data_IF_075790846273
#
_entry.id   IF_075790846273
#
_cell.length_a   1.000
_cell.length_b   1.000
_cell.length_c   1.000
_cell.angle_alpha   90.00
_cell.angle_beta   90.00
_cell.angle_gamma   90.00
#
_symmetry.space_group_name_H-M   'P 1'
#
loop_
_entity.id
_entity.type
_entity.pdbx_description
1 polymer ?
#
# COMPACT_ATOMS: atom_id res chain seq x y z
N UNK A 1 5.22 1.51 7.09
CA UNK A 1 4.49 1.13 6.06
C UNK A 1 3.60 -0.33 5.33
N UNK A 2 4.66 -1.42 5.26
CA UNK A 2 4.59 -2.83 5.12
C UNK A 2 3.34 -3.38 5.65
N UNK A 3 3.15 -2.83 7.30
CA UNK A 3 1.67 -3.33 7.77
C UNK A 3 0.95 -2.71 7.74
N UNK A 4 1.04 -1.34 7.21
CA UNK A 4 -0.49 -0.87 6.07
C UNK A 4 -1.11 -2.22 5.32
N UNK A 5 0.17 -1.89 4.03
CA UNK A 5 -0.22 -3.26 2.90
C UNK A 5 -0.80 -4.77 3.56
N UNK A 6 -0.21 -5.07 4.58
CA UNK A 6 -0.75 -6.61 5.19
C UNK A 6 -2.28 -6.74 5.38
N UNK A 7 -2.29 -5.45 6.57
CA UNK A 7 -3.66 -5.90 7.00
C UNK A 7 -4.60 -5.31 5.72
N UNK A 8 -4.39 -4.19 4.99
CA UNK A 8 -5.25 -4.28 4.00
C UNK A 8 -5.62 -5.40 2.56
N UNK A 9 -3.98 -5.83 2.41
CA UNK A 9 -4.12 -7.10 1.88
C UNK A 9 -5.47 -8.12 2.86
N UNK A 10 -5.34 -8.51 3.97
CA UNK A 10 -6.08 -9.23 4.35
C UNK A 10 -7.38 -8.77 4.66
N UNK A 11 -7.56 -7.66 4.80
CA UNK A 11 -9.25 -7.20 4.99
C UNK A 11 -9.85 -7.56 3.61
N UNK A 12 -9.31 -7.20 2.46
CA UNK A 12 -9.40 -7.45 0.97
C UNK A 12 -10.07 -9.16 0.81
N UNK A 13 -9.06 -9.74 1.40
CA UNK A 13 -9.63 -11.47 1.38
C UNK A 13 -10.70 -11.64 2.47
N UNK A 14 -10.80 -10.82 3.45
CA UNK A 14 -11.99 -11.14 4.11
C UNK A 14 -13.15 -10.90 3.36
N UNK A 15 -13.14 -9.51 2.40
CA UNK A 15 -14.59 -9.40 1.78
C UNK A 15 -14.32 -10.25 0.78
N UNK A 16 -13.73 -10.67 -0.08
CA UNK A 16 -13.64 -12.18 -0.83
C UNK A 16 -14.51 -13.15 -0.22
N UNK A 17 -13.92 -13.67 1.27
CA UNK A 17 -14.46 -14.56 1.73
C UNK A 17 -15.86 -14.06 2.13
N UNK A 18 -16.45 -13.04 2.41
CA UNK A 18 -17.98 -12.32 2.58
C UNK A 18 -18.69 -12.67 1.50
N UNK A 19 -17.89 -12.61 0.26
CA UNK A 19 -18.48 -12.99 -1.02
C UNK A 19 -18.60 -14.01 -1.60
N UNK A 20 -17.87 -14.97 -1.21
CA UNK A 20 -17.96 -16.03 -1.39
C UNK A 20 -19.02 -16.99 -0.56
N UNK A 21 -19.36 -16.63 0.76
CA UNK A 21 -20.37 -16.87 1.44
C UNK A 21 -21.90 -16.58 0.93
N UNK A 22 -22.15 -15.07 0.43
CA UNK A 22 -22.74 -14.74 0.02
C UNK A 22 -23.73 -15.34 -1.17
N UNK A 23 -22.39 -15.72 -2.31
CA UNK A 23 -22.47 -16.72 -3.81
C UNK A 23 -23.22 -18.39 -3.08
N UNK A 24 -22.66 -18.80 -2.44
CA UNK A 24 -22.99 -20.14 -1.55
C UNK A 24 -24.44 -20.24 -0.82
N UNK A 25 -24.66 -19.13 -0.33
CA UNK A 25 -26.17 -19.05 0.35
C UNK A 25 -27.57 -18.31 -0.82
N UNK A 26 -26.73 -17.75 -1.95
CA UNK A 26 -27.78 -17.31 -2.81
C UNK A 26 -27.59 -19.12 -3.98
N UNK A 27 -26.87 -19.80 -4.37
CA UNK A 27 -26.96 -21.61 -4.96
C UNK A 27 -28.06 -22.34 -4.26
N UNK A 28 -27.99 -22.16 -2.64
CA UNK A 28 -28.64 -22.91 -1.79
C UNK A 28 -29.91 -22.53 -2.14
N UNK A 29 -30.26 -21.18 -1.62
CA UNK A 29 -31.69 -20.07 -1.43
C UNK A 29 -32.37 -20.79 -2.94
N UNK A 30 -31.34 -20.71 -4.23
CA UNK A 30 -32.02 -21.08 -5.82
C UNK A 30 -32.45 -22.97 -5.93
N UNK A 31 -31.58 -23.37 -5.12
CA UNK A 31 -31.85 -25.02 -5.24
C UNK A 31 -32.76 -25.14 -4.46
N UNK A 32 -33.16 -24.69 -3.34
CA UNK A 32 -34.36 -24.66 -2.46
C UNK A 32 -35.61 -24.74 -3.35
N UNK A 33 -35.40 -23.24 -3.86
CA UNK A 33 -36.54 -22.45 -4.68
C UNK A 33 -36.99 -23.74 -5.78
N UNK A 34 -35.84 -23.86 -6.92
CA UNK A 34 -35.92 -25.09 -8.13
C UNK A 34 -36.55 -26.60 -7.96
N UNK A 35 -36.27 -26.59 -6.48
CA UNK A 35 -36.57 -27.97 -6.31
C UNK A 35 -38.14 -28.45 -5.86
N UNK A 36 -38.74 -26.89 -5.30
CA UNK A 36 -40.17 -26.92 -5.16
C UNK A 36 -40.53 -26.63 -6.20
N UNK A 37 -40.15 -25.29 -6.98
CA UNK A 37 -41.09 -25.12 -8.37
C UNK A 37 -42.02 -26.07 -9.09
N UNK A 38 -41.13 -27.78 -9.30
CA UNK A 38 -41.76 -28.49 -9.76
C UNK A 38 -42.82 -28.89 -9.05
N UNK A 39 -43.07 -29.29 -7.74
CA UNK A 39 -43.75 -29.53 -6.44
C UNK A 39 -44.98 -28.96 -6.62
N UNK A 40 -45.26 -27.65 -6.93
CA UNK A 40 -46.11 -26.48 -6.80
C UNK A 40 -47.04 -26.30 -7.67
N UNK A 41 -46.70 -26.59 -8.91
CA UNK A 41 -47.30 -26.43 -9.86
C UNK A 41 -49.02 -26.79 -9.61
N UNK A 42 -49.85 -27.36 -8.38
CA UNK A 42 -50.82 -27.72 -8.06
C UNK A 42 -51.37 -27.05 -6.81
N UNK A 43 -50.68 -26.00 -5.97
CA UNK A 43 -50.75 -25.11 -4.87
C UNK A 43 -51.54 -24.01 -5.28
N UNK A 44 -52.84 -23.28 -4.28
CA UNK A 44 -53.96 -22.00 -3.86
C UNK A 44 -53.09 -21.34 -3.71
N UNK A 45 -53.94 -20.26 -4.68
CA UNK A 45 -53.27 -19.17 -4.60
C UNK A 45 -52.74 -18.16 -3.80
N UNK A 46 -53.16 -18.67 -2.56
CA UNK A 46 -52.75 -18.08 -1.09
C UNK A 46 -51.26 -18.33 -0.80
N UNK A 47 -50.78 -19.38 -1.27
CA UNK A 47 -49.48 -19.36 -1.32
C UNK A 47 -48.35 -18.91 -1.93
N UNK A 48 -49.27 -18.60 -3.45
CA UNK A 48 -48.26 -17.80 -4.33
C UNK A 48 -47.67 -16.31 -3.87
N UNK A 49 -48.70 -15.99 -2.71
CA UNK A 49 -48.29 -14.81 -1.64
C UNK A 49 -47.15 -14.84 -1.11
N UNK A 50 -46.66 -16.22 -0.77
CA UNK A 50 -45.68 -16.68 0.26
C UNK A 50 -44.24 -17.16 -0.62
N UNK A 51 -44.47 -17.04 -2.34
CA UNK A 51 -43.26 -17.64 -2.83
C UNK A 51 -42.97 -16.14 -3.33
N UNK A 52 -43.71 -15.40 -3.75
CA UNK A 52 -43.52 -13.96 -4.27
C UNK A 52 -42.54 -13.19 -3.02
N UNK A 53 -42.38 -13.32 -1.63
CA UNK A 53 -41.90 -12.93 -0.39
C UNK A 53 -40.65 -13.69 -0.52
N UNK A 54 -40.54 -14.92 -1.02
CA UNK A 54 -39.32 -15.63 -0.84
C UNK A 54 -38.42 -15.35 -2.10
N UNK A 55 -38.63 -14.84 -3.05
CA UNK A 55 -38.50 -14.40 -4.57
C UNK A 55 -38.23 -13.01 -4.37
N UNK A 56 -38.64 -12.03 -3.49
CA UNK A 56 -38.89 -10.80 -3.19
C UNK A 56 -37.33 -10.81 -2.12
N UNK A 57 -37.13 -11.34 -1.16
CA UNK A 57 -36.48 -11.65 -0.25
C UNK A 57 -34.59 -11.71 -0.89
N UNK A 58 -34.66 -12.44 -2.05
CA UNK A 58 -33.74 -13.30 -2.43
C UNK A 58 -33.08 -11.78 -3.67
N UNK A 59 -33.76 -11.47 -4.32
CA UNK A 59 -33.66 -9.56 -4.70
C UNK A 59 -32.87 -9.13 -3.66
N UNK A 60 -33.89 -8.38 -2.71
CA UNK A 60 -33.29 -7.57 -1.87
C UNK A 60 -31.97 -7.95 -1.01
N UNK A 61 -32.10 -8.97 -0.87
CA UNK A 61 -30.20 -9.44 -0.81
C UNK A 61 -29.14 -9.73 -1.45
N UNK A 62 -29.67 -9.92 -2.54
CA UNK A 62 -28.65 -9.30 -3.97
C UNK A 62 -27.75 -7.96 -3.42
N UNK A 63 -29.08 -7.02 -3.41
CA UNK A 63 -28.90 -5.75 -4.07
C UNK A 63 -27.87 -5.64 -2.44
N UNK A 64 -28.67 -5.76 -1.10
CA UNK A 64 -27.82 -5.42 0.04
C UNK A 64 -26.26 -6.34 0.35
N UNK A 65 -26.26 -7.27 -0.52
CA UNK A 65 -24.42 -7.91 -0.88
C UNK A 65 -23.93 -6.99 -1.64
N UNK A 66 -24.15 -6.68 -2.72
CA UNK A 66 -23.64 -5.55 -3.46
C UNK A 66 -23.55 -4.17 -2.92
N UNK A 67 -24.86 -3.40 -2.36
CA UNK A 67 -24.30 -2.33 -2.02
C UNK A 67 -23.21 -2.26 -0.22
N UNK A 68 -23.57 -3.67 0.19
CA UNK A 68 -22.27 -3.71 1.42
C UNK A 68 -20.92 -4.04 1.04
N UNK A 69 -20.82 -4.98 -0.23
CA UNK A 69 -19.44 -5.27 -1.07
C UNK A 69 -19.05 -3.92 -1.27
N UNK A 70 -19.61 -3.21 -2.04
CA UNK A 70 -19.05 -1.82 -2.87
C UNK A 70 -18.17 -1.03 -2.02
N UNK A 71 -19.41 -0.34 -0.90
CA UNK A 71 -19.11 0.37 0.64
C UNK A 71 -17.90 0.13 1.39
N UNK A 72 -18.10 -1.28 1.61
CA UNK A 72 -16.42 -2.17 2.11
C UNK A 72 -15.19 -2.12 1.45
N UNK A 73 -15.34 -2.49 0.30
CA UNK A 73 -14.19 -2.23 -1.15
C UNK A 73 -13.97 -1.35 -1.33
N UNK A 74 -14.50 0.18 -1.39
CA UNK A 74 -14.16 1.39 -1.42
C UNK A 74 -13.47 2.00 0.04
N UNK A 75 -14.40 1.79 0.97
CA UNK A 75 -13.59 2.42 2.05
C UNK A 75 -12.48 1.58 2.87
N UNK A 76 -12.52 0.27 2.33
CA UNK A 76 -10.96 -0.33 2.28
C UNK A 76 -9.77 0.46 1.88
N UNK A 77 -10.17 0.62 0.32
CA UNK A 77 -9.24 1.41 -0.52
C UNK A 77 -8.93 2.74 -0.06
N UNK A 78 -9.86 3.74 0.70
CA UNK A 78 -9.75 5.02 1.26
C UNK A 78 -8.60 4.99 2.18
N UNK A 79 -9.65 4.67 3.33
CA UNK A 79 -8.78 3.64 4.20
C UNK A 79 -7.13 3.82 4.10
N UNK A 80 -6.99 2.79 3.34
CA UNK A 80 -5.76 2.15 3.01
C UNK A 80 -4.64 3.23 2.32
N UNK A 81 -5.46 4.18 1.35
CA UNK A 81 -4.20 5.14 0.81
C UNK A 81 -4.12 6.15 1.91
N UNK A 82 -5.22 6.62 2.84
CA UNK A 82 -4.81 7.43 4.04
C UNK A 82 -4.11 6.75 4.64
N UNK A 83 -3.91 5.64 5.12
CA UNK A 83 -2.69 5.04 6.24
C UNK A 83 -1.60 4.84 5.83
N UNK A 84 -1.25 4.38 3.88
CA UNK A 84 0.11 4.66 3.77
C UNK A 84 0.75 5.83 3.29
N UNK A 85 -0.04 6.88 2.77
CA UNK A 85 0.04 8.34 3.02
C UNK A 85 1.23 8.37 4.29
N UNK A 86 0.05 8.42 5.31
CA UNK A 86 0.83 8.84 6.83
C UNK A 86 1.88 7.83 6.93
N UNK A 87 2.16 6.71 6.83
CA UNK A 87 2.67 5.69 7.01
C UNK A 87 4.46 5.89 6.02
N UNK A 88 4.24 6.58 5.06
CA UNK A 88 5.44 7.20 4.22
C UNK A 88 5.60 8.45 4.83
N UNK A 89 5.35 9.26 4.77
CA UNK A 89 5.73 10.57 5.64
C UNK A 89 6.49 10.27 6.96
N UNK A 90 5.95 9.81 7.90
CA UNK A 90 6.28 9.31 9.00
C UNK A 90 7.67 8.15 8.86
N UNK A 91 7.95 7.39 7.89
CA UNK A 91 8.98 6.60 7.62
C UNK A 91 10.06 7.70 7.25
N UNK A 92 9.81 8.57 6.02
CA UNK A 92 10.64 9.61 5.85
C UNK A 92 11.64 10.65 6.84
N UNK A 93 10.23 10.77 8.15
CA UNK A 93 10.57 11.93 9.42
C UNK A 93 11.66 11.32 10.04
N UNK A 94 11.60 9.43 10.22
CA UNK A 94 12.17 9.06 10.95
C UNK A 94 13.39 8.60 10.60
N UNK A 95 13.67 8.71 8.75
CA UNK A 95 14.80 8.31 8.00
C UNK A 95 15.78 9.85 8.09
N UNK A 96 15.38 10.71 7.84
CA UNK A 96 15.79 12.55 8.03
C UNK A 96 15.94 13.18 8.92
N UNK A 97 16.96 13.58 9.67
CA UNK A 97 17.21 14.04 10.66
C UNK A 97 17.74 15.38 11.35
N UNK A 98 17.36 16.44 9.83
CA UNK A 98 16.96 17.92 9.45
C UNK A 98 15.64 18.19 8.43
N UNK A 99 14.96 18.62 8.97
CA UNK A 99 13.66 19.11 8.06
C UNK A 99 13.81 19.89 6.86
N UNK A 100 15.00 20.69 6.70
CA UNK A 100 15.80 21.14 5.58
C UNK A 100 16.07 19.91 4.58
N UNK A 101 16.04 18.83 4.90
CA UNK A 101 16.49 17.86 4.32
C UNK A 101 15.26 17.22 3.62
N UNK A 102 13.95 17.55 4.10
CA UNK A 102 12.86 16.77 3.62
C UNK A 102 12.46 17.11 2.31
N UNK A 103 12.14 16.32 1.25
CA UNK A 103 11.65 16.97 -0.08
C UNK A 103 10.46 17.92 0.31
N UNK A 104 11.26 18.90 -0.86
CA UNK A 104 10.66 20.32 -0.78
C UNK A 104 8.94 20.54 -0.95
N UNK A 105 8.53 19.88 -1.84
CA UNK A 105 7.11 19.69 -1.69
C UNK A 105 6.57 19.31 -0.50
N UNK A 106 7.08 18.75 0.38
CA UNK A 106 6.58 18.00 1.67
C UNK A 106 6.38 19.72 2.43
N UNK A 107 7.89 20.12 2.77
CA UNK A 107 7.97 21.14 3.05
C UNK A 107 7.23 22.37 2.87
N UNK A 108 6.91 22.78 1.68
CA UNK A 108 6.15 23.70 1.29
C UNK A 108 4.51 23.46 1.52
N UNK A 109 4.29 21.87 1.76
CA UNK A 109 2.43 22.14 1.45
C UNK A 109 2.34 21.81 3.47
N UNK A 110 3.29 21.38 4.25
CA UNK A 110 3.14 20.89 5.69
C UNK A 110 2.46 22.05 6.46
N UNK A 111 3.38 23.42 5.90
CA UNK A 111 2.64 24.25 6.90
C UNK A 111 1.05 24.83 6.73
N UNK A 112 0.56 24.55 5.29
CA UNK A 112 -0.66 24.74 4.77
C UNK A 112 -1.63 23.92 5.31
N UNK A 113 -1.25 22.37 5.24
CA UNK A 113 -1.89 21.77 5.30
C UNK A 113 -2.28 20.92 6.86
N UNK A 114 -1.35 21.52 7.92
CA UNK A 114 -1.66 21.53 9.26
C UNK A 114 -2.23 22.46 10.07
N UNK A 115 -2.45 23.95 9.14
CA UNK A 115 -3.43 24.75 9.27
C UNK A 115 -5.28 24.28 8.94
N UNK A 116 -5.14 23.46 7.70
CA UNK A 116 -6.11 22.75 7.52
C UNK A 116 -7.06 21.74 8.71
N UNK A 117 -5.68 21.08 8.91
CA UNK A 117 -6.07 19.80 10.02
C UNK A 117 -6.15 20.57 10.91
N UNK A 118 -5.97 21.89 11.51
CA UNK A 118 -6.46 22.52 12.74
C UNK A 118 -8.08 22.67 12.55
N UNK A 119 -8.16 23.66 11.78
CA UNK A 119 -9.56 23.71 11.32
C UNK A 119 -10.60 22.49 11.04
N UNK A 120 -9.98 21.13 10.58
CA UNK A 120 -10.87 19.98 10.32
C UNK A 120 -10.87 19.64 11.91
N UNK A 121 -10.11 19.80 12.69
CA UNK A 121 -9.70 19.02 13.75
C UNK A 121 -11.04 18.24 13.97
N UNK A 122 -12.24 18.94 14.48
CA UNK A 122 -13.45 18.07 15.21
C UNK A 122 -14.03 17.43 14.16
N UNK A 123 -14.11 17.53 12.85
CA UNK A 123 -14.08 16.11 11.72
C UNK A 123 -14.31 14.85 12.73
N UNK A 124 -14.94 13.94 12.49
CA UNK A 124 -14.93 12.76 13.11
C UNK A 124 -13.55 11.73 12.91
N UNK A 125 -13.33 12.03 11.32
CA UNK A 125 -11.66 11.70 10.87
C UNK A 125 -10.53 12.04 11.65
N UNK A 126 -10.55 12.86 12.00
CA UNK A 126 -9.41 13.57 13.37
C UNK A 126 -9.46 13.78 13.95
N UNK A 127 -11.25 13.38 15.00
CA UNK A 127 -10.77 13.74 16.47
C UNK A 127 -9.64 12.57 17.27
N UNK A 128 -9.50 11.61 16.71
CA UNK A 128 -8.98 10.47 17.61
C UNK A 128 -7.53 10.34 16.72
N UNK A 129 -7.34 10.80 15.91
CA UNK A 129 -5.61 11.04 15.08
C UNK A 129 -5.15 11.64 15.77
N UNK A 130 -5.06 12.77 16.41
CA UNK A 130 -4.34 14.07 16.57
C UNK A 130 -5.25 15.23 17.62
N UNK A 131 -4.16 15.61 18.07
CA UNK A 131 -4.97 17.11 19.35
C UNK A 131 -3.94 17.90 18.47
N UNK A 132 -4.67 19.58 19.23
CA UNK A 132 -4.37 20.74 18.69
C UNK A 132 -2.89 21.14 19.26
N UNK A 133 -2.73 20.73 20.99
CA UNK A 133 -1.47 21.03 20.88
C UNK A 133 -0.04 20.18 20.00
N UNK A 134 -0.51 19.19 19.96
CA UNK A 134 0.40 18.10 19.28
C UNK A 134 0.62 18.96 17.79
N UNK A 135 -0.23 19.30 17.07
CA UNK A 135 -0.34 19.87 15.55
C UNK A 135 1.18 21.03 15.51
N UNK A 136 0.17 21.70 16.78
CA UNK A 136 1.24 23.57 16.72
C UNK A 136 2.18 23.00 17.57
N UNK A 137 2.73 22.41 18.27
CA UNK A 137 4.09 21.84 18.42
C UNK A 137 4.83 21.26 17.52
N UNK A 138 4.74 20.31 16.05
CA UNK A 138 4.98 19.86 15.52
C UNK A 138 5.23 20.80 14.22
N UNK A 139 4.56 21.79 14.33
CA UNK A 139 4.95 23.16 13.18
C UNK A 139 5.66 23.75 13.46
N UNK A 140 5.86 24.17 14.91
CA UNK A 140 7.06 24.88 15.54
C UNK A 140 7.96 24.09 15.07
N UNK A 141 8.45 22.72 15.44
CA UNK A 141 9.61 22.02 15.56
C UNK A 141 9.88 22.02 14.27
N UNK A 142 9.26 21.61 12.93
CA UNK A 142 9.34 22.18 11.57
C UNK A 142 10.09 23.19 11.31
N UNK A 143 9.84 24.48 11.86
CA UNK A 143 9.94 25.67 11.45
C UNK A 143 11.61 25.97 12.17
N UNK A 144 11.86 25.29 13.20
CA UNK A 144 13.54 25.06 13.88
C UNK A 144 14.54 24.41 13.06
N UNK A 145 13.90 23.47 12.48
CA UNK A 145 15.00 22.28 11.75
C UNK A 145 15.25 20.86 12.16
N UNK A 146 15.59 21.06 13.23
CA UNK A 146 15.59 19.63 14.46
C UNK A 146 15.86 19.61 15.78
N UNK A 147 15.40 19.02 16.89
CA UNK A 147 14.87 17.70 16.05
C UNK A 147 13.23 17.92 15.11
N UNK A 148 12.49 17.50 14.47
CA UNK A 148 11.45 17.37 13.45
C UNK A 148 10.69 16.52 13.76
N UNK A 149 8.90 16.35 13.46
CA UNK A 149 8.19 15.52 13.43
C UNK A 149 7.40 15.79 12.20
N UNK A 150 6.40 15.56 11.70
CA UNK A 150 5.80 15.91 10.21
C UNK A 150 4.34 15.75 10.76
N UNK A 151 3.38 16.82 10.72
CA UNK A 151 1.76 16.37 10.94
C UNK A 151 1.22 15.27 9.72
N UNK A 152 1.76 14.22 9.71
CA UNK A 152 1.16 13.16 8.50
C UNK A 152 -0.08 13.69 8.05
N UNK A 153 -0.80 13.03 9.09
CA UNK A 153 -2.47 12.91 9.01
C UNK A 153 -2.73 14.44 8.27
N UNK A 154 -1.85 15.52 7.88
CA UNK A 154 -2.41 16.76 7.60
C UNK A 154 -2.88 16.30 6.39
N UNK A 155 -1.74 15.28 5.93
CA UNK A 155 -1.87 15.36 4.12
C UNK A 155 -2.93 14.14 4.01
N UNK A 156 -3.36 13.78 4.48
CA UNK A 156 -5.10 12.67 3.93
C UNK A 156 -5.90 13.60 3.75
N UNK A 157 -6.02 15.17 3.95
CA UNK A 157 -7.22 16.22 4.05
C UNK A 157 -7.48 15.89 2.35
N UNK A 158 -9.09 15.02 2.17
CA UNK A 158 -9.27 15.07 0.55
C UNK A 158 -10.84 15.28 0.59
N UNK A 159 -11.76 16.13 -0.39
CA UNK A 159 -13.01 15.93 -0.44
C UNK A 159 -13.91 15.02 -1.41
N UNK A 160 -13.12 14.75 -2.28
CA UNK A 160 -12.95 14.05 -3.41
C UNK A 160 -13.16 12.31 -3.16
N UNK A 161 -13.59 11.61 -3.67
CA UNK A 161 -13.08 10.05 -3.87
C UNK A 161 -11.98 9.55 -4.93
N UNK A 162 -11.52 8.57 -4.31
CA UNK A 162 -10.33 8.71 -5.02
C UNK A 162 -10.41 7.78 -6.16
N UNK A 163 -10.71 8.65 -7.36
CA UNK A 163 -10.30 8.55 -9.02
C UNK A 163 -8.69 8.17 -9.12
N UNK A 164 -8.23 8.03 -10.35
CA UNK A 164 -6.78 8.19 -10.86
C UNK A 164 -6.45 8.93 -10.91
N UNK A 165 -7.02 10.66 -11.09
CA UNK A 165 -6.77 11.88 -11.36
C UNK A 165 -6.24 12.28 -9.84
N UNK A 166 -7.44 11.99 -9.03
CA UNK A 166 -7.21 13.00 -7.58
C UNK A 166 -6.27 11.78 -6.59
N UNK A 167 -6.01 10.43 -7.11
CA UNK A 167 -5.10 9.44 -6.57
C UNK A 167 -3.73 10.11 -6.68
N UNK A 168 -3.33 10.60 -7.93
CA UNK A 168 -1.90 11.17 -8.51
C UNK A 168 -2.01 12.25 -8.12
N UNK A 169 -3.05 13.18 -7.85
CA UNK A 169 -3.17 14.65 -7.12
C UNK A 169 -2.72 14.63 -5.18
N UNK A 170 -3.33 14.22 -4.79
CA UNK A 170 -2.98 13.30 -3.38
C UNK A 170 -1.49 12.91 -2.93
N UNK A 171 -1.09 11.94 -3.79
CA UNK A 171 0.52 11.51 -3.76
C UNK A 171 1.70 12.81 -4.23
N UNK A 172 1.33 13.71 -4.96
CA UNK A 172 1.63 15.13 -5.66
C UNK A 172 1.74 16.16 -4.52
N UNK A 173 1.03 15.66 -3.23
CA UNK A 173 0.90 16.64 -2.16
C UNK A 173 2.35 16.37 -1.16
N UNK A 174 3.05 14.70 -1.26
CA UNK A 174 3.86 14.05 -0.18
C UNK A 174 5.38 14.30 -1.25
N UNK A 175 5.22 14.94 -2.46
CA UNK A 175 6.18 14.80 -3.37
C UNK A 175 6.10 13.45 -4.18
N UNK A 176 5.40 12.59 -4.24
CA UNK A 176 5.55 11.34 -5.25
C UNK A 176 4.34 12.26 -6.74
N UNK A 177 5.09 12.41 -7.70
CA UNK A 177 4.42 12.71 -9.27
C UNK A 177 3.90 11.56 -9.29
N UNK A 178 3.06 11.87 -10.17
CA UNK A 178 2.18 10.52 -11.45
C UNK A 178 2.55 9.17 -10.95
N UNK A 179 1.90 8.53 -9.39
CA UNK A 179 2.13 7.75 -9.45
C UNK A 179 1.25 6.67 -10.16
N UNK A 180 0.15 7.39 -10.54
CA UNK A 180 0.02 6.20 -11.69
C UNK A 180 0.23 5.11 -13.14
N UNK A 181 1.42 6.66 -13.58
CA UNK A 181 2.65 5.90 -13.89
C UNK A 181 3.93 4.97 -13.12
N UNK A 182 4.14 5.38 -11.90
CA UNK A 182 4.86 4.43 -11.18
C UNK A 182 4.73 3.55 -10.87
N UNK A 183 2.94 2.94 -11.13
CA UNK A 183 2.33 1.98 -10.70
C UNK A 183 2.12 1.21 -12.13
N UNK A 184 2.01 1.49 -12.77
CA UNK A 184 1.91 1.04 -14.40
C UNK A 184 3.43 -0.23 -14.63
N UNK A 185 4.74 0.78 -13.84
CA UNK A 185 5.87 0.55 -13.93
C UNK A 185 6.42 -0.96 -12.92
N UNK A 186 5.56 -1.11 -12.21
CA UNK A 186 5.56 -2.40 -10.94
C UNK A 186 5.47 -3.43 -12.27
N UNK A 187 5.94 -4.23 -11.36
CA UNK A 187 6.24 -5.93 -12.14
C UNK A 187 5.00 -6.73 -11.81
N UNK A 188 4.17 -6.29 -10.62
CA UNK A 188 2.89 -7.24 -10.33
C UNK A 188 1.57 -6.53 -11.52
N UNK A 189 1.81 -5.36 -11.37
CA UNK A 189 1.10 -4.84 -12.26
C UNK A 189 1.03 -4.85 -13.54
N UNK A 190 2.36 -4.78 -14.23
CA UNK A 190 2.22 -5.14 -15.77
C UNK A 190 1.92 -6.48 -16.23
N UNK A 191 2.01 -7.76 -14.50
CA UNK A 191 1.60 -8.92 -14.50
C UNK A 191 -0.19 -8.74 -14.93
N UNK A 192 -0.42 -8.38 -14.12
CA UNK A 192 -2.04 -8.39 -14.01
C UNK A 192 -2.69 -7.60 -15.29
N UNK A 193 -1.95 -6.77 -15.44
CA UNK A 193 -2.39 -5.87 -17.17
C UNK A 193 -2.16 -6.48 -17.96
N UNK A 194 -1.27 -7.44 -18.47
CA UNK A 194 -0.79 -8.22 -19.46
C UNK A 194 -2.23 -9.28 -19.52
N UNK A 195 -2.41 -10.18 -18.38
CA UNK A 195 -4.17 -10.95 -18.41
C UNK A 195 -5.20 -9.83 -18.92
N UNK A 196 -5.32 -8.57 -18.48
CA UNK A 196 -6.67 -8.05 -18.76
C UNK A 196 -6.54 -6.84 -19.92
N UNK A 197 -5.26 -6.89 -20.60
CA UNK A 197 -5.22 -6.14 -21.66
C UNK A 197 -4.37 -7.17 -22.98
N UNK A 198 -4.82 -8.17 -23.00
CA UNK A 198 -3.93 -8.88 -24.16
C UNK A 198 -3.42 -8.36 -25.31
N UNK A 199 -2.19 -8.45 -26.14
CA UNK A 199 -1.48 -7.84 -27.05
C UNK A 199 -1.45 -6.18 -27.05
N UNK A 200 -1.92 -5.73 -25.55
CA UNK A 200 -1.50 -4.18 -25.90
C UNK A 200 -0.04 -4.13 -24.71
N UNK A 201 0.23 -3.10 -24.59
CA UNK A 201 1.39 -2.16 -24.23
C UNK A 201 0.40 -1.31 -22.82
N UNK A 202 0.24 -1.59 -21.97
CA UNK A 202 -0.52 -0.30 -20.33
C UNK A 202 0.14 0.58 -20.78
N UNK A 203 1.74 0.99 -21.51
CA UNK A 203 2.69 2.32 -21.15
C UNK A 203 1.66 3.52 -22.44
N UNK A 204 1.13 2.98 -23.46
CA UNK A 204 0.27 3.10 -24.48
C UNK A 204 -0.82 3.77 -24.36
N UNK A 205 -1.00 2.96 -23.13
CA UNK A 205 -3.22 3.17 -22.87
C UNK A 205 -3.55 4.34 -21.65
N UNK A 206 -4.38 5.03 -21.85
CA UNK A 206 -4.88 6.29 -21.76
C UNK A 206 -4.88 5.64 -19.66
N UNK A 207 -4.91 6.41 -18.72
CA UNK A 207 -5.18 6.25 -17.43
C UNK A 207 -6.29 5.82 -17.27
N UNK A 208 -7.48 6.91 -17.67
CA UNK A 208 -9.06 6.33 -17.53
C UNK A 208 -9.21 4.62 -18.21
N UNK A 209 -8.48 4.24 -19.19
CA UNK A 209 -8.96 3.37 -19.65
C UNK A 209 -8.29 2.12 -18.44
N UNK A 210 -6.64 2.34 -18.34
CA UNK A 210 -6.21 1.20 -16.94
C UNK A 210 -6.72 1.11 -15.65
N UNK A 211 -7.01 2.15 -15.62
CA UNK A 211 -7.54 2.36 -13.74
C UNK A 211 -9.20 2.29 -13.78
N UNK A 212 -9.83 2.26 -15.04
CA UNK A 212 -11.36 2.15 -14.88
C UNK A 212 -11.84 1.39 -13.83
N UNK A 213 -11.93 0.43 -13.69
CA UNK A 213 -12.10 -0.29 -12.59
C UNK A 213 -12.83 0.99 -10.99
N UNK A 214 -11.03 1.49 -10.85
CA UNK A 214 -11.62 2.32 -9.83
C UNK A 214 -12.55 3.48 -9.71
N UNK A 215 -12.34 4.33 -10.92
CA UNK A 215 -13.20 5.17 -11.27
C UNK A 215 -14.64 4.74 -11.55
N UNK A 216 -14.97 3.76 -12.03
CA UNK A 216 -16.02 2.69 -11.47
C UNK A 216 -16.21 2.44 -10.12
N UNK A 217 -15.65 1.89 -9.59
CA UNK A 217 -15.66 1.75 -8.01
C UNK A 217 -16.55 3.12 -7.53
N UNK A 218 -15.17 4.26 -7.49
CA UNK A 218 -15.82 5.48 -7.03
C UNK A 218 -17.19 6.02 -7.18
N UNK A 219 -17.65 5.52 -8.58
CA UNK A 219 -19.45 5.85 -8.87
C UNK A 219 -19.88 5.25 -8.59
N UNK A 220 -19.62 3.65 -8.02
CA UNK A 220 -20.79 2.93 -7.58
C UNK A 220 -21.27 2.97 -6.10
N UNK A 221 -19.70 3.36 -5.50
CA UNK A 221 -20.04 3.97 -4.42
C UNK A 221 -20.98 4.95 -4.05
N UNK A 222 -20.82 6.21 -5.01
CA UNK A 222 -21.95 7.27 -4.64
C UNK A 222 -23.14 6.81 -4.78
N UNK A 223 -23.52 6.15 -6.47
CA UNK A 223 -24.63 5.36 -6.28
C UNK A 223 -25.34 5.12 -5.39
N UNK A 224 -24.73 3.65 -4.90
CA UNK A 224 -25.03 3.19 -2.98
C UNK A 224 -25.60 3.75 -1.73
N UNK A 225 -24.53 5.43 -2.01
CA UNK A 225 -24.37 5.60 -1.10
C UNK A 225 -26.27 7.02 -0.97
N UNK A 226 -26.24 7.32 -2.60
CA UNK A 226 -27.07 8.03 -2.85
C UNK A 226 -29.01 7.28 -2.65
N UNK A 227 -28.94 5.93 -2.41
CA UNK A 227 -30.30 4.89 -2.53
C UNK A 227 -29.92 3.69 -3.19
N UNK A 228 -31.52 2.72 -3.68
CA UNK A 228 -31.06 1.83 -4.22
C UNK A 228 -30.30 1.69 -5.50
N UNK A 229 -29.64 1.51 -5.94
CA UNK A 229 -28.96 0.48 -6.98
C UNK A 229 -29.58 0.24 -7.80
N UNK A 230 -29.95 0.53 -9.57
CA UNK A 230 -30.58 0.07 -10.36
C UNK A 230 -29.70 -0.76 -11.12
N UNK A 231 -28.52 -0.79 -11.08
CA UNK A 231 -27.54 -1.57 -11.93
C UNK A 231 -26.47 -2.33 -10.71
N UNK A 232 -26.77 -3.64 -10.69
CA UNK A 232 -25.84 -4.05 -9.74
C UNK A 232 -24.63 -5.18 -10.71
N UNK A 233 -23.32 -5.41 -9.87
CA UNK A 233 -22.66 -6.33 -10.26
C UNK A 233 -22.81 -7.70 -9.86
N UNK A 234 -22.26 -8.92 -10.63
CA UNK A 234 -22.36 -10.00 -10.04
C UNK A 234 -21.37 -10.32 -9.21
N UNK A 235 -21.10 -11.35 -8.41
CA UNK A 235 -20.34 -11.72 -7.45
C UNK A 235 -19.07 -11.71 -7.66
N UNK A 236 -19.24 -12.32 -8.81
CA UNK A 236 -17.64 -12.53 -9.49
C UNK A 236 -16.66 -11.15 -10.38
N UNK A 237 -18.11 -10.45 -10.49
CA UNK A 237 -17.07 -8.98 -10.84
C UNK A 237 -16.72 -8.24 -9.70
N UNK A 238 -17.45 -8.33 -8.37
CA UNK A 238 -17.17 -7.34 -7.60
C UNK A 238 -15.79 -8.27 -6.75
N UNK A 239 -15.75 -9.54 -7.15
CA UNK A 239 -14.35 -10.27 -6.58
C UNK A 239 -13.22 -9.71 -7.86
N UNK A 240 -13.30 -9.69 -8.83
CA UNK A 240 -12.34 -9.18 -10.34
C UNK A 240 -11.68 -7.65 -9.71
N UNK A 241 -13.11 -6.80 -9.04
CA UNK A 241 -12.80 -5.44 -8.45
C UNK A 241 -11.93 -5.60 -7.31
N UNK A 242 -12.08 -6.34 -6.27
CA UNK A 242 -11.74 -6.70 -5.02
C UNK A 242 -10.29 -6.83 -5.47
N UNK A 243 -9.68 -8.04 -6.25
CA UNK A 243 -7.97 -8.20 -6.60
C UNK A 243 -7.78 -6.88 -7.24
N UNK A 244 -8.60 -6.05 -8.47
CA UNK A 244 -7.57 -5.01 -8.99
C UNK A 244 -6.99 -4.16 -8.02
N UNK A 245 -8.28 -3.63 -6.69
CA UNK A 245 -7.59 -2.54 -6.04
C UNK A 245 -6.82 -3.22 -4.81
N UNK A 246 -6.48 -4.71 -4.51
CA UNK A 246 -5.51 -5.84 -4.17
C UNK A 246 -4.28 -5.19 -4.83
N UNK A 247 -4.44 -5.70 -5.66
CA UNK A 247 -3.14 -5.49 -6.67
C UNK A 247 -2.73 -3.62 -6.75
N UNK A 248 -3.25 -2.74 -6.94
CA UNK A 248 -3.17 -1.57 -7.45
C UNK A 248 -2.68 -0.73 -5.69
N UNK A 249 -3.01 -1.66 -4.53
CA UNK A 249 -2.95 -1.17 -3.44
C UNK A 249 -1.05 -1.56 -3.63
N UNK A 250 -0.96 -2.89 -3.65
CA UNK A 250 0.86 -3.50 -3.60
C UNK A 250 1.06 -2.68 -4.27
N UNK A 251 0.79 -2.35 -5.02
CA UNK A 251 1.36 -1.25 -6.45
C UNK A 251 2.05 -0.25 -6.07
N UNK A 252 0.88 0.79 -5.06
CA UNK A 252 1.09 1.71 -4.75
C UNK A 252 2.26 1.66 -3.50
N UNK A 253 2.16 1.26 -2.83
CA UNK A 253 3.39 0.97 -1.57
C UNK A 253 4.72 0.28 -2.49
N UNK A 254 5.16 -0.36 -3.16
CA UNK A 254 6.31 -0.51 -4.39
C UNK A 254 6.55 0.84 -4.57
N UNK A 255 5.73 1.62 -5.44
CA UNK A 255 6.36 3.31 -5.71
C UNK A 255 6.70 3.32 -4.43
N UNK A 256 5.68 3.89 -3.69
CA UNK A 256 6.08 4.83 -2.28
C UNK A 256 7.84 4.44 -2.06
N UNK A 257 8.01 2.96 -1.31
CA UNK A 257 9.07 2.21 -1.49
C UNK A 257 10.24 2.43 -1.97
N UNK A 258 10.11 2.36 -3.33
CA UNK A 258 10.72 3.30 -4.48
C UNK A 258 11.25 4.47 -4.38
N UNK A 259 10.51 5.68 -3.49
CA UNK A 259 11.01 6.90 -4.07
C UNK A 259 11.19 7.10 -2.57
N UNK A 260 11.29 6.26 -1.30
CA UNK A 260 11.72 6.31 -0.38
C UNK A 260 13.22 5.95 -0.11
N UNK A 261 13.28 4.81 -0.75
CA UNK A 261 14.74 4.40 -0.81
C UNK A 261 16.20 5.24 -1.35
N UNK A 262 16.00 5.96 -1.78
CA UNK A 262 16.83 6.93 -2.40
C UNK A 262 17.64 7.66 -0.66
N UNK A 263 16.74 8.16 0.12
CA UNK A 263 16.35 8.77 1.67
C UNK A 263 17.07 8.08 2.78
N UNK A 264 16.76 7.02 2.42
CA UNK A 264 17.67 5.99 3.12
C UNK A 264 18.54 5.29 2.85
N UNK A 265 19.26 5.35 1.75
CA UNK A 265 20.28 5.16 1.24
C UNK A 265 21.41 6.32 1.70
N UNK A 266 20.69 7.48 1.22
CA UNK A 266 21.48 8.72 2.10
C UNK A 266 21.99 8.98 3.15
N UNK A 267 20.84 8.53 4.18
CA UNK A 267 21.07 9.02 6.12
C UNK A 267 21.45 8.10 6.10
N UNK A 268 20.91 6.98 6.16
CA UNK A 268 20.81 5.83 7.40
C UNK A 268 22.07 4.77 6.64
N UNK A 269 21.79 4.48 5.51
CA UNK A 269 23.45 3.52 4.83
C UNK A 269 24.70 3.71 4.94
N UNK A 270 25.67 2.74 4.34
CA UNK A 270 26.89 2.82 4.42
C UNK A 270 27.09 1.92 2.81
N UNK A 271 28.08 2.69 2.28
CA UNK A 271 27.94 2.14 0.74
C UNK A 271 29.19 0.99 1.17
N UNK A 272 28.74 0.28 0.54
CA UNK A 272 29.80 -0.89 0.53
C UNK A 272 30.78 -0.89 -1.26
N UNK A 273 31.94 -1.46 -0.77
CA UNK A 273 33.04 -1.16 -2.08
C UNK A 273 31.83 -2.34 -3.45
N UNK A 274 33.16 -2.18 -4.32
CA UNK A 274 31.86 -2.93 -5.83
C UNK A 274 32.25 -4.39 -5.72
N UNK A 275 31.71 -5.04 -5.46
CA UNK A 275 30.99 -6.44 -5.59
C UNK A 275 32.73 -6.99 -6.04
N UNK A 276 33.28 -7.89 -5.30
CA UNK A 276 34.41 -8.75 -6.06
C UNK A 276 33.81 -9.46 -6.91
N UNK A 277 32.68 -10.58 -6.53
CA UNK A 277 31.96 -11.67 -7.41
C UNK A 277 30.93 -11.56 -7.18
N UNK A 278 30.00 -12.06 -7.94
CA UNK A 278 28.55 -12.45 -7.60
C UNK A 278 28.69 -13.78 -8.04
N UNK A 279 28.28 -14.94 -7.25
CA UNK A 279 27.49 -16.02 -7.54
C UNK A 279 26.46 -16.31 -6.98
N UNK A 280 26.01 -17.38 -8.01
CA UNK A 280 24.49 -17.73 -7.79
C UNK A 280 22.84 -16.66 -8.57
N UNK A 281 23.51 -15.55 -8.55
CA UNK A 281 22.99 -14.51 -8.40
C UNK A 281 22.19 -13.83 -7.12
N UNK A 282 23.14 -14.28 -5.81
CA UNK A 282 22.55 -13.91 -4.29
C UNK A 282 23.44 -14.22 -3.76
N UNK A 283 24.81 -14.63 -4.34
CA UNK A 283 25.85 -14.12 -2.89
C UNK A 283 26.65 -13.25 -3.57
N UNK A 284 26.83 -12.19 -2.66
CA UNK A 284 27.84 -10.62 -3.50
C UNK A 284 28.81 -10.68 -2.80
N UNK A 285 29.98 -11.17 -2.73
CA UNK A 285 30.98 -11.02 -2.15
C UNK A 285 31.89 -9.39 -2.36
N UNK A 286 31.93 -9.10 -1.18
CA UNK A 286 32.75 -7.66 -0.70
C UNK A 286 34.24 -7.76 -0.27
N UNK A 287 34.90 -6.43 -0.88
CA UNK A 287 36.02 -6.19 0.33
C UNK A 287 35.63 -4.88 1.10
N UNK A 288 35.74 -5.09 2.41
CA UNK A 288 35.24 -4.29 3.48
C UNK A 288 36.68 -4.08 3.88
N UNK A 289 37.18 -2.79 4.14
CA UNK A 289 37.99 -2.02 5.40
C UNK A 289 37.56 -1.33 6.47
N UNK A 290 36.31 -1.11 6.50
CA UNK A 290 35.58 -0.49 7.68
C UNK A 290 33.90 -0.91 7.37
N UNK A 291 33.59 -0.79 8.76
CA UNK A 291 32.07 -1.26 9.19
C UNK A 291 32.06 -2.60 9.75
N UNK A 292 30.62 -3.04 9.21
CA UNK A 292 30.15 -3.91 10.25
C UNK A 292 28.50 -5.07 9.24
N UNK A 293 28.62 -5.96 8.77
CA UNK A 293 27.40 -6.41 8.24
C UNK A 293 27.03 -7.28 9.29
N UNK A 294 25.63 -7.67 9.69
CA UNK A 294 25.10 -8.62 10.46
C UNK A 294 24.10 -9.53 9.99
N UNK A 295 24.02 -10.47 9.82
CA UNK A 295 23.11 -11.52 9.36
C UNK A 295 21.66 -10.97 10.34
N UNK A 296 20.52 -10.61 8.94
CA UNK A 296 19.71 -10.15 9.19
C UNK A 296 19.43 -8.57 8.31
N UNK A 297 20.96 -7.83 8.44
CA UNK A 297 20.81 -6.49 8.04
C UNK A 297 20.37 -5.96 6.84
N UNK A 298 19.40 -5.32 7.35
CA UNK A 298 18.99 -4.90 5.67
C UNK A 298 20.09 -4.37 4.47
N UNK A 299 19.90 -4.87 3.23
CA UNK A 299 20.66 -4.55 2.16
C UNK A 299 19.96 -4.26 1.03
N UNK A 300 20.89 -2.90 0.38
CA UNK A 300 19.79 -2.35 -0.95
C UNK A 300 20.82 -2.49 -2.01
N UNK A 301 20.59 -2.66 -3.06
CA UNK A 301 21.32 -2.44 -4.60
C UNK A 301 20.50 -1.50 -5.38
N UNK A 302 21.20 -0.66 -5.76
CA UNK A 302 20.85 0.39 -6.50
C UNK A 302 21.48 -0.28 -8.02
N UNK A 303 20.31 0.15 -9.15
CA UNK A 303 20.75 -0.50 -10.63
C UNK A 303 20.00 0.25 -11.64
N UNK A 304 19.95 0.66 -12.81
CA UNK A 304 19.44 1.39 -13.86
C UNK A 304 18.11 1.88 -13.77
N UNK A 305 17.27 0.72 -13.27
CA UNK A 305 15.87 0.73 -13.13
C UNK A 305 15.10 0.82 -11.83
N UNK A 306 15.82 1.33 -10.88
CA UNK A 306 15.64 1.46 -9.06
C UNK A 306 16.63 0.74 -8.52
N UNK A 307 15.42 0.22 -7.40
CA UNK A 307 16.40 -0.13 -6.14
C UNK A 307 15.79 -1.78 -5.56
N UNK A 308 16.61 -2.36 -5.49
CA UNK A 308 16.15 -3.65 -5.32
C UNK A 308 16.69 -3.94 -3.18
N UNK A 309 15.25 -4.01 -2.61
CA UNK A 309 16.12 -3.99 -1.18
C UNK A 309 15.66 -5.54 -0.55
N UNK A 310 16.25 -5.55 0.21
CA UNK A 310 16.58 -7.53 0.97
C UNK A 310 17.20 -7.41 2.12
N UNK A 311 17.50 -8.62 2.64
CA UNK A 311 18.16 -9.03 4.09
C UNK A 311 19.39 -9.84 3.14
N UNK A 312 20.76 -9.31 3.99
CA UNK A 312 21.30 -10.30 4.38
C UNK A 312 20.72 -11.62 5.30
N UNK A 313 21.34 -12.66 4.29
CA UNK A 313 20.90 -14.08 5.01
C UNK A 313 21.59 -14.72 5.70
N UNK A 314 22.80 -15.60 5.05
CA UNK A 314 23.86 -15.74 5.43
C UNK A 314 25.25 -15.19 5.67
N UNK A 315 26.49 -15.20 6.22
CA UNK A 315 27.45 -14.57 6.00
C UNK A 315 29.04 -15.59 6.16
N UNK A 316 30.23 -15.48 5.01
CA UNK A 316 30.52 -16.15 5.13
C UNK A 316 32.14 -15.77 5.11
N UNK A 317 33.06 -16.37 5.90
CA UNK A 317 34.82 -15.93 5.50
C UNK A 317 35.15 -17.29 5.60
N UNK A 318 36.10 -17.15 4.21
CA UNK A 318 37.15 -18.20 4.12
C UNK A 318 36.16 -19.69 4.58
N UNK A 319 35.10 -20.04 3.93
CA UNK A 319 33.91 -20.98 4.10
C UNK A 319 33.20 -21.48 5.84
N UNK A 320 33.34 -20.11 6.45
CA UNK A 320 33.11 -20.26 8.14
C UNK A 320 32.11 -19.29 7.81
N UNK A 321 30.70 -19.97 7.94
CA UNK A 321 29.49 -19.00 8.58
C UNK A 321 29.98 -18.24 9.79
N UNK A 322 29.10 -17.33 9.40
CA UNK A 322 29.70 -16.10 10.59
C UNK A 322 28.07 -15.63 10.73
N UNK A 323 27.79 -14.78 11.52
CA UNK A 323 26.84 -14.35 12.00
C UNK A 323 27.21 -12.65 12.03
N UNK A 324 28.09 -12.25 12.40
CA UNK A 324 28.31 -10.58 11.93
C UNK A 324 29.90 -10.81 11.08
N UNK A 325 30.29 -9.62 10.64
CA UNK A 325 31.61 -9.19 10.07
C UNK A 325 32.17 -7.83 10.80
N UNK A 326 33.01 -7.42 11.10
CA UNK A 326 33.77 -5.91 11.51
C UNK A 326 34.99 -5.68 11.01
N UNK A 327 34.80 -4.58 10.45
CA UNK A 327 36.03 -3.95 9.69
C UNK A 327 36.65 -2.88 10.32
N UNK A 328 38.18 -2.72 10.85
CA UNK A 328 39.31 -3.47 10.39
C UNK A 328 39.52 -4.63 11.46
N UNK A 329 39.82 -5.70 10.94
CA UNK A 329 40.99 -5.42 10.36
C UNK A 329 40.31 -6.13 8.84
N UNK A 330 40.73 -5.66 7.46
CA UNK A 330 40.21 -6.04 6.01
C UNK A 330 39.85 -7.28 5.76
N UNK A 331 38.63 -7.18 5.23
CA UNK A 331 37.83 -8.89 5.35
C UNK A 331 37.31 -8.68 3.75
N UNK A 332 37.69 -10.28 2.71
CA UNK A 332 36.52 -10.43 2.00
C UNK A 332 35.84 -11.40 3.10
N UNK A 333 34.18 -10.58 2.69
CA UNK A 333 32.58 -11.61 3.21
C UNK A 333 32.20 -11.49 1.86
N UNK A 334 31.52 -12.80 1.92
CA UNK A 334 30.46 -13.54 1.11
C UNK A 334 29.26 -13.37 2.02
N UNK A 335 28.01 -12.41 0.98
CA UNK A 335 26.81 -12.24 1.32
C UNK A 335 25.67 -12.66 0.88
N UNK A 336 24.90 -14.03 1.29
CA UNK A 336 23.68 -14.44 0.92
C UNK A 336 22.93 -13.32 0.78
N UNK A 337 22.14 -13.36 -0.20
CA UNK A 337 21.36 -11.90 0.04
C UNK A 337 19.72 -12.79 -0.87
N UNK A 338 18.38 -12.17 -0.31
CA UNK A 338 17.24 -12.87 -0.39
C UNK A 338 16.78 -11.57 -1.49
N UNK A 339 17.42 -11.50 -2.84
CA UNK A 339 17.38 -10.81 -4.07
C UNK A 339 18.20 -10.95 -5.01
N UNK A 340 17.82 -11.00 -6.63
CA UNK A 340 18.99 -11.04 -7.76
C UNK A 340 19.55 -9.97 -7.71
N UNK A 341 21.18 -10.61 -7.06
CA UNK A 341 22.40 -9.50 -6.69
C UNK A 341 23.03 -9.70 -8.93
N UNK A 342 23.70 -8.55 -8.78
CA UNK A 342 24.58 -8.45 -9.92
C UNK A 342 25.69 -7.45 -9.83
N UNK A 343 27.14 -8.00 -10.33
CA UNK A 343 28.32 -7.42 -10.18
C UNK A 343 27.96 -5.99 -10.50
N UNK A 344 27.72 -6.08 -11.42
CA UNK A 344 27.13 -3.97 -12.18
C UNK A 344 26.11 -3.00 -10.79
N UNK A 345 25.66 -4.04 -9.59
CA UNK A 345 25.01 -2.52 -9.04
C UNK A 345 25.97 -2.48 -8.19
N UNK A 346 25.05 -1.08 -7.56
CA UNK A 346 26.17 -0.07 -6.50
C UNK A 346 24.97 -0.97 -4.73
N UNK A 347 25.89 -1.22 -4.03
CA UNK A 347 25.50 -2.02 -2.53
C UNK A 347 25.76 -1.10 -1.70
N UNK A 348 24.71 -1.12 -0.95
CA UNK A 348 24.20 -0.16 0.88
C UNK A 348 23.71 -1.03 1.97
N UNK A 349 24.27 -1.46 2.79
CA UNK A 349 23.94 -1.57 3.97
C UNK A 349 23.59 -0.57 4.99
N UNK A 350 22.18 -0.91 5.42
CA UNK A 350 21.84 0.00 6.82
C UNK A 350 22.41 -0.05 7.54
N UNK A 351 23.21 1.25 8.28
CA UNK A 351 23.76 1.10 9.35
C UNK A 351 22.85 0.94 10.49
N UNK A 352 23.55 -0.18 11.47
CA UNK A 352 23.04 -0.71 13.01
C UNK A 352 22.78 0.57 13.34
N UNK A 353 21.41 0.80 13.79
CA UNK A 353 20.98 1.79 14.32
C UNK A 353 21.11 1.44 16.05
N UNK A 354 21.99 2.21 16.43
CA UNK A 354 21.69 2.80 18.16
C UNK A 354 20.91 3.02 17.97
N UNK A 355 19.64 2.05 19.18
CA UNK A 355 18.13 3.04 19.73
C UNK A 355 18.67 3.26 20.61
N UNK A 356 18.54 5.11 19.82
CA UNK A 356 18.94 6.51 20.44
C UNK A 356 17.73 7.39 20.33
N UNK A 357 16.67 7.36 20.42
CA UNK A 357 15.70 8.32 20.67
C UNK A 357 15.09 8.29 21.66
N UNK A 358 15.43 9.52 22.86
CA UNK A 358 15.01 9.59 23.90
C UNK A 358 13.69 9.60 23.46
N UNK A 359 12.63 8.83 24.02
CA UNK A 359 11.38 9.31 24.06
C UNK A 359 11.31 10.86 24.84
N UNK A 360 10.32 11.60 24.00
CA UNK A 360 10.05 12.98 24.41
C UNK A 360 9.59 12.78 25.43
N UNK A 361 10.41 13.11 26.60
CA UNK A 361 9.07 12.72 27.71
C UNK A 361 8.12 13.63 28.47
N UNK A 362 7.19 13.39 28.17
CA UNK A 362 6.18 14.03 28.73
C UNK A 362 6.56 14.84 30.08
N UNK A 363 6.07 16.03 29.88
CA UNK A 363 5.75 16.75 31.11
C UNK A 363 4.94 18.05 30.91
#
# INVERSE_FOLDING_TARGET
>A
MIDSLHQFQDRVKQLISFLDDAEAINALSSAINSENEDKFSSIKPSHLTRFDRLKFNTINRKIQTYASGIVLLYGLFEQYVEEIMVAFLEELDSTISNFDDIPEKIRENHTNLSAQLLINRNLDKYRERCNETEIIQRMHLCSHGSPFRLNAVAFTDHKSNFRIESLNRFFELAGVSGISTLVKKTANFQQYSALKFPNQSIDDLPDKVVFEDLDDLAWRRNVVAHGWPDDTLSIEMMKERAEFIRILGMCIYNSLRQNLLPHIIKHQCQALSKPLAVYNSSIVCFHMEEGSIVKGSQIIACRSGGYLEGEVIEIEINHVQQTQVTAPPSVDVACLVNFKAKDNYRYFIRKATKDNRPDVIIE
#
